data_IF_982013063061
#
_entry.id   IF_982013063061
#
_cell.length_a   1.000
_cell.length_b   1.000
_cell.length_c   1.000
_cell.angle_alpha   90.00
_cell.angle_beta   90.00
_cell.angle_gamma   90.00
#
_symmetry.space_group_name_H-M   'P 1'
#
loop_
_entity.id
_entity.type
_entity.pdbx_description
1 polymer ?
2 non-polymer ?
3 water ?
#
# COMPACT_ATOMS: atom_id res chain seq x y z
N UNK A 1 19.94 1.54 -1.87
CA UNK A 1 19.94 1.06 -0.47
C UNK A 1 18.76 0.14 -0.19
N UNK A 2 18.76 -0.45 1.00
CA UNK A 2 17.68 -1.35 1.39
C UNK A 2 16.85 -0.72 2.49
N UNK A 3 15.53 -0.77 2.33
CA UNK A 3 14.62 -0.21 3.31
C UNK A 3 13.81 -1.33 3.96
N UNK A 4 14.03 -1.55 5.25
CA UNK A 4 13.30 -2.58 5.97
C UNK A 4 11.90 -2.05 6.29
N UNK A 5 10.99 -2.94 6.66
CA UNK A 5 9.62 -2.53 6.92
C UNK A 5 9.17 -2.60 8.38
N UNK A 6 10.12 -2.51 9.31
CA UNK A 6 9.77 -2.53 10.72
C UNK A 6 8.97 -1.28 11.06
N UNK A 7 9.26 -0.20 10.33
CA UNK A 7 8.55 1.07 10.49
C UNK A 7 8.00 1.48 9.13
N UNK A 8 7.07 2.43 9.13
CA UNK A 8 6.48 2.93 7.90
C UNK A 8 7.59 3.51 7.03
N UNK A 9 7.62 3.14 5.74
CA UNK A 9 8.64 3.64 4.82
C UNK A 9 8.33 5.05 4.33
N UNK A 10 8.66 6.03 5.17
CA UNK A 10 8.42 7.42 4.86
C UNK A 10 9.63 8.05 4.19
N UNK A 11 9.38 8.90 3.20
CA UNK A 11 10.45 9.60 2.51
C UNK A 11 10.01 11.03 2.26
N UNK A 12 10.97 11.87 1.89
CA UNK A 12 10.69 13.26 1.60
C UNK A 12 10.87 13.49 0.10
N UNK A 13 9.83 13.98 -0.55
CA UNK A 13 9.89 14.25 -1.98
C UNK A 13 9.77 15.74 -2.24
N UNK A 14 10.19 16.16 -3.42
CA UNK A 14 10.10 17.55 -3.81
C UNK A 14 9.17 17.59 -5.01
N UNK A 15 8.12 18.39 -4.91
CA UNK A 15 7.14 18.50 -5.97
C UNK A 15 6.52 19.90 -5.99
N UNK A 16 6.39 20.46 -7.18
CA UNK A 16 5.82 21.79 -7.32
C UNK A 16 6.51 22.82 -6.45
N UNK A 17 7.81 22.64 -6.24
CA UNK A 17 8.57 23.56 -5.42
C UNK A 17 8.26 23.42 -3.95
N UNK A 18 7.65 22.30 -3.58
CA UNK A 18 7.29 22.05 -2.19
C UNK A 18 7.90 20.75 -1.69
N UNK A 19 8.13 20.66 -0.38
CA UNK A 19 8.68 19.46 0.23
C UNK A 19 7.56 18.78 1.00
N UNK A 20 7.34 17.50 0.71
CA UNK A 20 6.29 16.76 1.39
C UNK A 20 6.76 15.38 1.82
N UNK A 21 6.21 14.91 2.93
CA UNK A 21 6.54 13.59 3.44
C UNK A 21 5.53 12.64 2.81
N UNK A 22 5.99 11.48 2.37
CA UNK A 22 5.10 10.52 1.74
C UNK A 22 5.50 9.09 2.06
N UNK A 23 4.52 8.20 2.03
CA UNK A 23 4.73 6.79 2.33
C UNK A 23 4.94 5.99 1.04
N UNK A 24 6.01 5.19 0.98
CA UNK A 24 6.26 4.36 -0.20
C UNK A 24 5.22 3.25 -0.11
N UNK A 25 4.29 3.25 -1.05
CA UNK A 25 3.17 2.32 -1.03
C UNK A 25 3.04 1.42 -2.26
N UNK A 26 3.55 0.20 -2.16
CA UNK A 26 3.49 -0.74 -3.28
C UNK A 26 2.06 -1.15 -3.64
N UNK A 27 1.11 -0.86 -2.76
CA UNK A 27 -0.28 -1.20 -3.03
C UNK A 27 -1.00 -0.15 -3.88
N UNK A 28 -0.43 1.04 -3.97
CA UNK A 28 -1.03 2.14 -4.72
C UNK A 28 -0.63 2.17 -6.19
N UNK A 29 -1.62 2.21 -7.08
CA UNK A 29 -1.34 2.26 -8.52
C UNK A 29 -0.62 3.56 -8.88
N UNK A 30 -1.05 4.66 -8.25
CA UNK A 30 -0.48 5.97 -8.50
C UNK A 30 -0.28 6.73 -7.19
N UNK A 31 0.55 7.76 -7.25
CA UNK A 31 0.83 8.61 -6.11
C UNK A 31 -0.41 9.45 -5.78
N UNK A 32 -0.73 9.56 -4.49
CA UNK A 32 -1.88 10.35 -4.05
C UNK A 32 -1.41 11.31 -2.97
N UNK A 33 -1.64 12.60 -3.19
CA UNK A 33 -1.22 13.64 -2.25
C UNK A 33 -2.36 14.53 -1.80
N UNK A 34 -2.23 15.09 -0.60
CA UNK A 34 -3.23 16.00 -0.05
C UNK A 34 -3.34 17.23 -0.94
N UNK A 35 -4.42 18.00 -0.76
CA UNK A 35 -4.65 19.19 -1.57
C UNK A 35 -3.43 20.08 -1.75
N UNK A 36 -3.17 20.39 -3.01
CA UNK A 36 -2.04 21.23 -3.39
C UNK A 36 -2.28 21.68 -4.82
N UNK A 37 -1.51 22.69 -5.23
CA UNK A 37 -1.61 23.23 -6.58
C UNK A 37 -0.59 22.59 -7.50
N UNK A 38 -1.02 22.28 -8.72
CA UNK A 38 -0.16 21.70 -9.74
C UNK A 38 -0.53 22.31 -11.08
N UNK A 39 0.47 22.59 -11.93
CA UNK A 39 0.23 23.17 -13.25
C UNK A 39 -0.20 22.13 -14.28
N UNK A 40 -0.77 22.59 -15.38
CA UNK A 40 -1.20 21.68 -16.43
C UNK A 40 -2.65 21.26 -16.35
N UNK A 41 -3.05 20.37 -17.25
CA UNK A 41 -4.42 19.89 -17.27
C UNK A 41 -4.63 18.74 -16.29
N UNK A 42 -5.89 18.50 -15.95
CA UNK A 42 -6.25 17.43 -15.03
C UNK A 42 -7.65 16.90 -15.32
N UNK A 43 -7.91 15.68 -14.88
CA UNK A 43 -9.22 15.06 -15.07
C UNK A 43 -9.68 14.46 -13.74
N UNK A 44 -10.96 14.62 -13.40
CA UNK A 44 -11.45 14.07 -12.14
C UNK A 44 -11.79 12.59 -12.21
N UNK A 45 -11.61 11.90 -11.09
CA UNK A 45 -11.94 10.49 -10.99
C UNK A 45 -12.11 10.09 -9.54
N UNK A 46 -12.62 8.88 -9.34
CA UNK A 46 -12.86 8.35 -8.00
C UNK A 46 -11.97 7.16 -7.73
N UNK A 47 -11.33 7.14 -6.57
CA UNK A 47 -10.50 6.01 -6.21
C UNK A 47 -11.09 5.38 -4.95
N UNK A 48 -11.20 4.06 -4.96
CA UNK A 48 -11.78 3.37 -3.83
C UNK A 48 -10.81 2.62 -2.94
N UNK A 49 -10.57 3.18 -1.76
CA UNK A 49 -9.67 2.53 -0.83
C UNK A 49 -10.47 1.96 0.31
N UNK A 50 -9.79 1.61 1.39
CA UNK A 50 -10.48 1.09 2.55
C UNK A 50 -11.27 2.26 3.12
N UNK A 51 -12.54 2.03 3.43
CA UNK A 51 -13.37 3.08 3.99
C UNK A 51 -14.25 3.78 2.97
N UNK A 52 -14.00 3.53 1.69
CA UNK A 52 -14.81 4.15 0.66
C UNK A 52 -14.04 4.89 -0.42
N UNK A 53 -14.77 5.60 -1.27
CA UNK A 53 -14.17 6.35 -2.36
C UNK A 53 -13.96 7.82 -2.03
N UNK A 54 -12.99 8.42 -2.69
CA UNK A 54 -12.73 9.85 -2.57
C UNK A 54 -12.52 10.35 -3.99
N UNK A 55 -12.84 11.62 -4.20
CA UNK A 55 -12.68 12.25 -5.51
C UNK A 55 -11.31 12.91 -5.57
N UNK A 56 -10.61 12.71 -6.68
CA UNK A 56 -9.29 13.29 -6.86
C UNK A 56 -9.13 13.89 -8.25
N UNK A 57 -8.10 14.72 -8.40
CA UNK A 57 -7.81 15.34 -9.69
C UNK A 57 -6.53 14.68 -10.19
N UNK A 58 -6.56 14.12 -11.39
CA UNK A 58 -5.38 13.46 -11.94
C UNK A 58 -4.54 14.36 -12.83
N UNK A 59 -3.28 14.55 -12.44
CA UNK A 59 -2.34 15.35 -13.21
C UNK A 59 -1.26 14.41 -13.72
N UNK A 60 -0.90 14.53 -15.00
CA UNK A 60 0.13 13.68 -15.57
C UNK A 60 1.38 14.48 -15.92
N UNK A 61 2.48 13.78 -16.17
CA UNK A 61 3.74 14.42 -16.54
C UNK A 61 4.21 15.45 -15.51
N UNK A 62 4.17 15.07 -14.24
CA UNK A 62 4.59 15.96 -13.17
C UNK A 62 5.99 15.56 -12.68
N UNK A 63 6.92 16.52 -12.62
CA UNK A 63 8.29 16.26 -12.15
C UNK A 63 8.34 16.08 -10.63
N UNK A 64 8.98 15.01 -10.18
CA UNK A 64 9.10 14.75 -8.74
C UNK A 64 10.48 14.24 -8.39
N UNK A 65 11.07 14.79 -7.34
CA UNK A 65 12.38 14.35 -6.91
C UNK A 65 12.18 13.46 -5.68
N UNK A 66 12.68 12.22 -5.76
CA UNK A 66 12.54 11.27 -4.68
C UNK A 66 13.76 10.36 -4.58
N UNK A 67 14.26 10.18 -3.36
CA UNK A 67 15.43 9.34 -3.12
C UNK A 67 16.59 9.72 -4.04
N UNK A 68 16.78 11.02 -4.25
CA UNK A 68 17.86 11.49 -5.09
C UNK A 68 17.63 11.23 -6.57
N UNK A 69 16.40 10.90 -6.93
CA UNK A 69 16.05 10.63 -8.32
C UNK A 69 15.06 11.66 -8.86
N UNK A 70 15.32 12.16 -10.06
CA UNK A 70 14.44 13.12 -10.70
C UNK A 70 13.55 12.37 -11.68
N UNK A 71 12.35 12.00 -11.23
CA UNK A 71 11.43 11.24 -12.06
C UNK A 71 10.18 12.02 -12.45
N UNK A 72 9.41 11.47 -13.37
CA UNK A 72 8.18 12.11 -13.82
C UNK A 72 7.05 11.10 -13.76
N UNK A 73 5.89 11.54 -13.28
CA UNK A 73 4.76 10.63 -13.18
C UNK A 73 3.42 11.29 -12.96
N UNK A 74 2.43 10.47 -12.64
CA UNK A 74 1.07 10.93 -12.41
C UNK A 74 0.83 11.16 -10.94
N UNK A 75 0.08 12.22 -10.64
CA UNK A 75 -0.23 12.55 -9.27
C UNK A 75 -1.73 12.80 -9.12
N UNK A 76 -2.34 12.12 -8.15
CA UNK A 76 -3.76 12.28 -7.86
C UNK A 76 -3.83 13.17 -6.64
N UNK A 77 -4.53 14.30 -6.78
CA UNK A 77 -4.65 15.27 -5.70
C UNK A 77 -6.05 15.28 -5.13
N UNK A 78 -6.16 15.09 -3.83
CA UNK A 78 -7.46 15.08 -3.22
C UNK A 78 -7.41 14.97 -1.72
N UNK A 79 -8.56 14.78 -1.08
CA UNK A 79 -8.64 14.67 0.38
C UNK A 79 -8.19 13.35 0.98
N UNK A 80 -6.94 12.96 0.70
CA UNK A 80 -6.40 11.72 1.26
C UNK A 80 -5.84 12.04 2.64
N UNK A 81 -6.10 11.17 3.63
CA UNK A 81 -5.59 11.41 4.98
C UNK A 81 -4.07 11.22 5.08
N UNK A 82 -3.49 10.58 4.07
CA UNK A 82 -2.05 10.33 4.05
C UNK A 82 -1.47 10.37 2.65
N UNK A 83 -0.30 10.99 2.51
CA UNK A 83 0.36 11.07 1.21
C UNK A 83 1.05 9.74 0.92
N UNK A 84 0.85 9.22 -0.28
CA UNK A 84 1.49 7.96 -0.66
C UNK A 84 2.10 8.03 -2.05
N UNK A 85 3.24 7.37 -2.19
CA UNK A 85 3.94 7.28 -3.48
C UNK A 85 3.54 5.92 -4.05
N UNK A 86 2.92 5.92 -5.23
CA UNK A 86 2.49 4.69 -5.85
C UNK A 86 3.45 4.09 -6.86
N UNK A 87 3.09 2.92 -7.37
CA UNK A 87 3.91 2.20 -8.34
C UNK A 87 4.30 3.02 -9.56
N UNK A 88 3.39 3.87 -10.02
CA UNK A 88 3.66 4.70 -11.19
C UNK A 88 4.99 5.45 -11.06
N UNK A 89 5.33 5.86 -9.84
CA UNK A 89 6.58 6.57 -9.61
C UNK A 89 7.69 5.64 -9.11
N UNK A 90 7.33 4.67 -8.27
CA UNK A 90 8.32 3.75 -7.73
C UNK A 90 9.09 3.01 -8.82
N UNK A 91 8.42 2.68 -9.92
CA UNK A 91 9.10 1.97 -11.01
C UNK A 91 10.21 2.81 -11.63
N UNK A 92 9.98 4.11 -11.72
CA UNK A 92 10.95 5.01 -12.32
C UNK A 92 12.29 5.11 -11.58
N UNK A 93 12.29 4.80 -10.29
CA UNK A 93 13.52 4.85 -9.50
C UNK A 93 14.08 3.43 -9.30
N UNK A 94 13.48 2.46 -9.98
CA UNK A 94 13.94 1.08 -9.89
C UNK A 94 13.69 0.41 -8.55
N UNK A 95 12.60 0.79 -7.90
CA UNK A 95 12.26 0.23 -6.60
C UNK A 95 11.62 -1.15 -6.76
N UNK A 96 12.09 -2.12 -5.99
CA UNK A 96 11.54 -3.47 -6.05
C UNK A 96 11.34 -4.04 -4.66
N UNK A 97 10.52 -5.09 -4.58
CA UNK A 97 10.25 -5.80 -3.34
C UNK A 97 11.12 -7.05 -3.38
N UNK A 98 11.77 -7.36 -2.26
CA UNK A 98 12.63 -8.53 -2.20
C UNK A 98 12.49 -9.31 -0.91
N UNK A 99 12.51 -10.63 -1.01
CA UNK A 99 12.41 -11.50 0.16
C UNK A 99 12.77 -12.93 -0.21
N UNK B 1 12.53 -13.89 -3.83
CA UNK B 1 12.58 -13.40 -5.22
C UNK B 1 12.48 -11.88 -5.26
N UNK B 2 12.68 -11.32 -6.45
CA UNK B 2 12.60 -9.88 -6.65
C UNK B 2 11.36 -9.56 -7.46
N UNK B 3 10.53 -8.66 -6.94
CA UNK B 3 9.29 -8.28 -7.59
C UNK B 3 9.30 -6.82 -8.03
N UNK B 4 9.21 -6.60 -9.34
CA UNK B 4 9.17 -5.24 -9.87
C UNK B 4 7.75 -4.73 -9.67
N UNK B 5 7.54 -3.44 -9.93
CA UNK B 5 6.24 -2.85 -9.69
C UNK B 5 5.49 -2.30 -10.91
N UNK B 6 5.84 -2.79 -12.10
CA UNK B 6 5.14 -2.35 -13.29
C UNK B 6 3.69 -2.83 -13.26
N UNK B 7 3.47 -3.92 -12.54
CA UNK B 7 2.14 -4.50 -12.36
C UNK B 7 1.87 -4.58 -10.85
N UNK B 8 0.62 -4.78 -10.45
CA UNK B 8 0.33 -4.89 -9.02
C UNK B 8 1.04 -6.12 -8.46
N UNK B 9 1.65 -5.98 -7.27
CA UNK B 9 2.36 -7.10 -6.63
C UNK B 9 1.40 -8.08 -5.99
N UNK B 10 0.70 -8.82 -6.84
CA UNK B 10 -0.27 -9.81 -6.40
C UNK B 10 0.44 -11.14 -6.27
N UNK B 11 0.21 -11.81 -5.15
CA UNK B 11 0.83 -13.10 -4.89
C UNK B 11 -0.22 -14.06 -4.34
N UNK B 12 0.14 -15.33 -4.27
CA UNK B 12 -0.78 -16.32 -3.74
C UNK B 12 -0.45 -16.55 -2.27
N UNK B 13 -1.49 -16.57 -1.45
CA UNK B 13 -1.32 -16.82 -0.02
C UNK B 13 -2.14 -18.06 0.30
N UNK B 14 -1.87 -18.66 1.45
CA UNK B 14 -2.64 -19.82 1.89
C UNK B 14 -3.02 -19.58 3.34
N UNK B 15 -4.32 -19.66 3.62
CA UNK B 15 -4.81 -19.46 4.97
C UNK B 15 -6.02 -20.38 5.12
N UNK B 16 -6.10 -21.07 6.25
CA UNK B 16 -7.21 -21.97 6.46
C UNK B 16 -7.25 -23.08 5.42
N UNK B 17 -6.09 -23.42 4.87
CA UNK B 17 -6.00 -24.47 3.87
C UNK B 17 -6.42 -24.08 2.47
N UNK B 18 -6.77 -22.81 2.28
CA UNK B 18 -7.21 -22.35 0.97
C UNK B 18 -6.26 -21.34 0.34
N UNK B 19 -6.15 -21.40 -0.99
CA UNK B 19 -5.30 -20.47 -1.73
C UNK B 19 -6.12 -19.24 -2.11
N UNK B 20 -5.53 -18.07 -1.92
CA UNK B 20 -6.16 -16.80 -2.24
C UNK B 20 -5.14 -15.84 -2.84
N UNK B 21 -5.64 -14.84 -3.57
CA UNK B 21 -4.77 -13.83 -4.16
C UNK B 21 -4.73 -12.64 -3.20
N UNK B 22 -3.54 -12.09 -2.98
CA UNK B 22 -3.39 -10.96 -2.08
C UNK B 22 -2.36 -9.98 -2.62
N UNK B 23 -2.46 -8.73 -2.17
CA UNK B 23 -1.57 -7.65 -2.61
C UNK B 23 -0.53 -7.29 -1.55
N UNK B 24 0.75 -7.30 -1.92
CA UNK B 24 1.81 -6.92 -0.98
C UNK B 24 1.78 -5.40 -0.90
N UNK B 25 1.43 -4.88 0.28
CA UNK B 25 1.26 -3.45 0.44
C UNK B 25 2.12 -2.82 1.53
N UNK B 26 3.24 -2.23 1.15
CA UNK B 26 4.13 -1.59 2.12
C UNK B 26 3.51 -0.38 2.84
N UNK B 27 2.42 0.15 2.29
CA UNK B 27 1.76 1.29 2.90
C UNK B 27 0.74 0.92 3.97
N UNK B 28 0.55 -0.37 4.19
CA UNK B 28 -0.39 -0.86 5.18
C UNK B 28 0.30 -1.36 6.45
N UNK B 29 -0.15 -0.88 7.61
CA UNK B 29 0.41 -1.32 8.89
C UNK B 29 -0.06 -2.75 9.17
N UNK B 30 -1.31 -3.01 8.80
CA UNK B 30 -1.96 -4.29 9.05
C UNK B 30 -2.35 -5.06 7.80
N UNK B 31 -2.78 -6.30 8.02
CA UNK B 31 -3.21 -7.20 6.96
C UNK B 31 -4.74 -7.30 7.02
N UNK B 32 -5.40 -6.93 5.92
CA UNK B 32 -6.86 -6.93 5.84
C UNK B 32 -7.34 -7.93 4.78
N UNK B 33 -8.18 -8.88 5.20
CA UNK B 33 -8.69 -9.90 4.29
C UNK B 33 -10.20 -9.81 4.07
N UNK B 34 -10.63 -10.27 2.90
CA UNK B 34 -12.04 -10.31 2.53
C UNK B 34 -12.72 -11.35 3.42
N UNK B 35 -14.05 -11.27 3.52
CA UNK B 35 -14.81 -12.20 4.34
C UNK B 35 -14.37 -13.65 4.16
N UNK B 36 -14.17 -14.33 5.29
CA UNK B 36 -13.77 -15.73 5.30
C UNK B 36 -13.95 -16.26 6.71
N UNK B 37 -13.79 -17.57 6.87
CA UNK B 37 -13.94 -18.19 8.17
C UNK B 37 -12.60 -18.47 8.84
N UNK B 38 -12.48 -18.05 10.09
CA UNK B 38 -11.27 -18.27 10.87
C UNK B 38 -11.66 -18.84 12.23
N UNK B 39 -10.77 -19.63 12.85
CA UNK B 39 -11.04 -20.24 14.15
C UNK B 39 -10.83 -19.33 15.36
N UNK B 40 -11.38 -19.76 16.50
CA UNK B 40 -11.24 -19.02 17.73
C UNK B 40 -12.10 -17.78 17.88
N UNK B 41 -11.69 -16.92 18.80
CA UNK B 41 -12.39 -15.68 19.07
C UNK B 41 -11.71 -14.51 18.39
N UNK B 42 -12.47 -13.45 18.18
CA UNK B 42 -11.93 -12.25 17.57
C UNK B 42 -12.17 -11.04 18.46
N UNK B 43 -11.38 -10.00 18.24
CA UNK B 43 -11.46 -8.74 18.98
C UNK B 43 -11.79 -7.64 17.97
N UNK B 44 -12.38 -6.54 18.44
CA UNK B 44 -12.71 -5.44 17.53
C UNK B 44 -11.54 -4.52 17.23
N UNK B 45 -11.58 -3.90 16.06
CA UNK B 45 -10.58 -2.93 15.68
C UNK B 45 -11.18 -2.01 14.63
N UNK B 46 -10.82 -0.74 14.72
CA UNK B 46 -11.27 0.26 13.77
C UNK B 46 -10.01 0.70 13.05
N UNK B 47 -9.98 0.51 11.74
CA UNK B 47 -8.82 0.92 10.97
C UNK B 47 -9.17 2.02 9.98
N UNK B 48 -8.18 2.84 9.66
CA UNK B 48 -8.41 3.94 8.74
C UNK B 48 -7.70 3.78 7.42
N UNK B 49 -8.44 4.02 6.34
CA UNK B 49 -7.89 3.92 5.00
C UNK B 49 -8.06 5.26 4.29
N UNK B 50 -7.77 5.29 3.00
CA UNK B 50 -7.89 6.53 2.24
C UNK B 50 -9.34 7.04 2.17
N UNK B 51 -10.30 6.12 2.20
CA UNK B 51 -11.70 6.53 2.11
C UNK B 51 -12.44 6.71 3.43
N UNK B 52 -11.79 6.39 4.54
CA UNK B 52 -12.43 6.53 5.83
C UNK B 52 -12.12 5.37 6.75
N UNK B 53 -12.93 5.19 7.79
CA UNK B 53 -12.71 4.11 8.75
C UNK B 53 -13.69 2.96 8.56
N UNK B 54 -13.26 1.76 8.95
CA UNK B 54 -14.11 0.59 8.86
C UNK B 54 -13.86 -0.30 10.07
N UNK B 55 -14.88 -1.07 10.43
CA UNK B 55 -14.78 -2.00 11.55
C UNK B 55 -14.36 -3.35 10.98
N UNK B 56 -13.47 -4.03 11.69
CA UNK B 56 -12.99 -5.33 11.25
C UNK B 56 -12.94 -6.31 12.41
N UNK B 57 -12.78 -7.58 12.09
CA UNK B 57 -12.66 -8.62 13.11
C UNK B 57 -11.18 -8.96 13.16
N UNK B 58 -10.57 -8.80 14.33
CA UNK B 58 -9.15 -9.09 14.49
C UNK B 58 -8.89 -10.48 15.06
N UNK B 59 -8.19 -11.30 14.28
CA UNK B 59 -7.83 -12.65 14.70
C UNK B 59 -6.32 -12.68 14.89
N UNK B 60 -5.88 -13.23 16.02
CA UNK B 60 -4.46 -13.30 16.32
C UNK B 60 -3.86 -14.70 16.20
N UNK B 61 -2.54 -14.73 16.01
CA UNK B 61 -1.78 -15.97 15.89
C UNK B 61 -2.35 -16.93 14.86
N UNK B 62 -2.68 -16.40 13.69
CA UNK B 62 -3.23 -17.19 12.60
C UNK B 62 -2.13 -17.60 11.62
N UNK B 63 -2.01 -18.90 11.33
CA UNK B 63 -0.98 -19.35 10.40
C UNK B 63 -1.35 -18.90 8.99
N UNK B 64 -0.37 -18.40 8.25
CA UNK B 64 -0.62 -17.94 6.89
C UNK B 64 0.67 -18.01 6.08
N UNK B 65 0.56 -18.56 4.88
CA UNK B 65 1.70 -18.67 3.97
C UNK B 65 1.59 -17.59 2.90
N UNK B 66 2.71 -16.92 2.63
CA UNK B 66 2.76 -15.86 1.64
C UNK B 66 3.89 -16.21 0.67
N UNK B 67 3.54 -16.50 -0.58
CA UNK B 67 4.55 -16.87 -1.56
C UNK B 67 5.38 -18.03 -1.04
N UNK B 68 4.71 -18.95 -0.34
CA UNK B 68 5.40 -20.11 0.20
C UNK B 68 6.11 -19.89 1.52
N UNK B 69 6.22 -18.63 1.95
CA UNK B 69 6.88 -18.32 3.22
C UNK B 69 5.89 -18.39 4.38
N UNK B 70 6.22 -19.18 5.39
CA UNK B 70 5.36 -19.36 6.55
C UNK B 70 5.40 -18.21 7.55
N UNK B 71 4.22 -17.82 8.02
CA UNK B 71 4.09 -16.75 9.00
C UNK B 71 2.96 -17.11 9.95
N UNK B 72 2.94 -16.46 11.10
CA UNK B 72 1.87 -16.68 12.08
C UNK B 72 1.65 -15.31 12.68
N UNK B 73 0.46 -14.75 12.46
CA UNK B 73 0.22 -13.43 12.99
C UNK B 73 -1.22 -12.96 12.96
N UNK B 74 -1.38 -11.66 13.10
CA UNK B 74 -2.68 -11.03 13.13
C UNK B 74 -3.25 -10.71 11.77
N UNK B 75 -4.50 -11.10 11.57
CA UNK B 75 -5.22 -10.81 10.34
C UNK B 75 -6.55 -10.15 10.69
N UNK B 76 -6.93 -9.17 9.88
CA UNK B 76 -8.16 -8.42 10.08
C UNK B 76 -9.14 -8.71 8.96
N UNK B 77 -10.34 -9.18 9.31
CA UNK B 77 -11.36 -9.50 8.32
C UNK B 77 -12.42 -8.41 8.27
N UNK B 78 -12.64 -7.84 7.09
CA UNK B 78 -13.62 -6.79 6.94
C UNK B 78 -13.84 -6.38 5.50
N UNK B 79 -14.63 -5.33 5.25
CA UNK B 79 -14.92 -4.84 3.90
C UNK B 79 -13.72 -4.26 3.15
N UNK B 80 -13.29 -4.97 2.12
CA UNK B 80 -12.16 -4.55 1.30
C UNK B 80 -12.30 -5.16 -0.09
N UNK B 81 -11.91 -4.42 -1.15
CA UNK B 81 -12.03 -4.98 -2.50
C UNK B 81 -10.94 -5.97 -2.81
N UNK B 82 -9.94 -6.07 -1.93
CA UNK B 82 -8.87 -7.02 -2.16
C UNK B 82 -8.13 -7.37 -0.86
N UNK B 83 -7.56 -8.57 -0.83
CA UNK B 83 -6.79 -9.02 0.31
C UNK B 83 -5.50 -8.21 0.30
N UNK B 84 -5.18 -7.57 1.43
CA UNK B 84 -3.99 -6.74 1.53
C UNK B 84 -3.04 -7.29 2.58
N UNK B 85 -1.78 -7.51 2.18
CA UNK B 85 -0.77 -8.01 3.11
C UNK B 85 0.05 -6.80 3.56
N UNK B 86 -0.04 -6.47 4.85
CA UNK B 86 0.66 -5.32 5.39
C UNK B 86 1.99 -5.64 6.05
N UNK B 87 2.62 -4.61 6.60
CA UNK B 87 3.94 -4.77 7.22
C UNK B 87 4.05 -5.79 8.36
N UNK B 88 2.98 -6.04 9.10
CA UNK B 88 3.06 -7.00 10.19
C UNK B 88 3.49 -8.37 9.66
N UNK B 89 3.05 -8.70 8.45
CA UNK B 89 3.43 -9.97 7.84
C UNK B 89 4.59 -9.85 6.87
N UNK B 90 4.76 -8.69 6.23
CA UNK B 90 5.87 -8.53 5.31
C UNK B 90 7.18 -8.67 6.08
N UNK B 91 7.22 -8.17 7.32
CA UNK B 91 8.45 -8.30 8.10
C UNK B 91 8.72 -9.76 8.47
N UNK B 92 7.67 -10.54 8.67
CA UNK B 92 7.85 -11.95 9.02
C UNK B 92 8.49 -12.76 7.89
N UNK B 93 8.24 -12.37 6.64
CA UNK B 93 8.81 -13.10 5.52
C UNK B 93 10.12 -12.48 5.01
N UNK B 94 10.60 -11.46 5.71
CA UNK B 94 11.84 -10.82 5.33
C UNK B 94 11.77 -9.94 4.11
N UNK B 95 10.60 -9.36 3.85
CA UNK B 95 10.42 -8.50 2.69
C UNK B 95 10.96 -7.09 2.94
N UNK B 96 11.64 -6.55 1.93
CA UNK B 96 12.21 -5.21 2.01
C UNK B 96 12.03 -4.49 0.68
N UNK B 97 12.23 -3.18 0.71
CA UNK B 97 12.17 -2.34 -0.48
C UNK B 97 13.61 -2.06 -0.87
N UNK B 98 13.91 -2.13 -2.16
CA UNK B 98 15.28 -1.91 -2.62
C UNK B 98 15.35 -1.08 -3.89
N UNK B 99 16.38 -0.23 -3.98
CA UNK B 99 16.58 0.61 -5.15
C UNK B 99 18.01 1.12 -5.20
X LIG C 1 -5.52 2.19 -1.20
X LIG C 1 -6.36 2.88 -0.60
X LIG C 1 -3.45 1.09 -1.64
X LIG C 1 -4.33 1.16 -2.84
X LIG C 1 -5.45 2.02 -2.52
X LIG C 1 -6.33 2.60 -3.55
X LIG C 1 -5.67 3.47 -4.61
X LIG C 1 -6.41 3.38 -5.82
X LIG C 1 -7.59 2.45 -5.66
X LIG C 1 -7.19 1.61 -4.42
X LIG C 1 -6.47 0.49 -4.94
X LIG C 1 -6.02 4.10 -7.00
X LIG C 1 -4.83 4.94 -6.94
X LIG C 1 -4.06 5.05 -5.70
X LIG C 1 -4.48 4.31 -4.51
X LIG C 1 -2.46 2.05 -1.92
X LIG C 1 -2.52 1.87 1.33
X LIG C 1 -1.90 2.89 2.25
X LIG C 1 -4.98 0.08 0.37
X LIG C 1 -5.76 -0.96 -0.57
X LIG C 1 -5.35 -1.98 -1.53
X LIG C 1 -6.32 -2.78 -2.24
X LIG C 1 -7.73 -2.58 -2.00
X LIG C 1 -8.16 -1.57 -1.04
X LIG C 1 -7.20 -0.76 -0.33
X LIG C 1 -5.32 7.14 8.18
X LIG C 1 -4.49 6.49 7.08
X LIG C 1 -3.09 6.09 7.31
X LIG C 1 -2.29 5.46 6.28
X LIG C 1 -2.84 5.21 4.97
X LIG C 1 -4.22 5.59 4.70
X LIG C 1 -5.03 6.21 5.73
X LIG C 1 -2.15 4.61 3.91
X LIG C 1 -2.76 3.40 3.31
X LIG C 1 -2.98 2.42 4.29
X LIG C 1 -4.17 1.88 4.58
X LIG C 1 -4.07 0.87 5.72
X LIG C 1 -4.10 1.77 6.90
X LIG C 1 -2.99 2.01 7.71
X LIG C 1 -3.32 2.89 8.69
X LIG C 1 -2.34 3.29 9.65
X LIG C 1 -1.88 1.49 7.55
X LIG C 1 -5.12 -0.31 5.85
X LIG C 1 -6.58 0.17 6.04
X LIG C 1 -5.04 -1.22 4.60
X LIG C 1 -4.78 -1.20 7.07
X LIG C 1 -5.23 2.19 4.00
X LIG C 1 -4.69 7.36 9.43
X LIG C 1 -5.38 7.95 10.48
X LIG C 1 -6.75 8.38 10.34
X LIG C 1 -7.43 8.17 9.07
X LIG C 1 -4.42 1.40 -0.45
X LIG C 1 -6.71 7.55 7.98
X LIG C 1 -3.75 2.40 0.55
#
# INVERSE_FOLDING_TARGET
>A
PQITLWQRPLVTIKIGGQLKEALLDTGADDTVLEEMSLPGRWKPKMIGGIGGFIKVRQYDQIPIEICGHKAIGTVLVGPTPTNVIGRNLLTQIGCTLNF
>B
PQITLWQRPLVTIKIGGQLKEALLDTGADDTVLEEMSLPGRWKPKMIGGIGGFIKVRQYDQIPIEICGHKAIGTVLVGPTPTNVIGRNLLTQIGCTLNF
>C hetero
1 QG9 C1 O2 C4 C5 N6 C7 C8 C9 C10 C11 O12 C13 C14 C15 C16 O17 C18 C19 C21 C22 C27 C26 C25 C24 C23 C28 C29 C30 C31 C32 C33 C34 C35 N36 N37 C38 C39 N40 C41 O42 C43 O44 C45 C46 C47 C48 O49 C54 C53 N52 C51 C3 C50 C20
#
